data_IF_036312482059
#
_entry.id   IF_036312482059
#
_cell.length_a   1.000
_cell.length_b   1.000
_cell.length_c   1.000
_cell.angle_alpha   90.00
_cell.angle_beta   90.00
_cell.angle_gamma   90.00
#
_symmetry.space_group_name_H-M   'P 1'
#
loop_
_entity.id
_entity.type
_entity.pdbx_description
1 polymer ?
#
# COMPACT_ATOMS: atom_id res chain seq x y z
N UNK A 1 -11.82 3.72 -4.22
CA UNK A 1 -10.62 3.99 -3.93
C UNK A 1 -10.04 3.69 -2.07
N UNK A 2 -9.12 2.83 -2.36
CA UNK A 2 -8.27 2.97 -1.02
C UNK A 2 -6.85 3.96 -0.54
N UNK A 3 -6.91 4.35 0.65
CA UNK A 3 -5.93 4.98 1.29
C UNK A 3 -4.97 3.98 2.25
N UNK A 4 -3.78 4.23 1.72
CA UNK A 4 -2.73 3.17 1.99
C UNK A 4 -2.05 4.29 2.55
N UNK A 5 -1.34 3.92 3.87
CA UNK A 5 -0.32 4.89 4.47
C UNK A 5 0.55 4.09 5.19
N UNK A 6 1.86 4.46 5.09
CA UNK A 6 3.14 4.10 5.54
C UNK A 6 3.28 4.58 7.11
N UNK A 7 2.95 3.97 8.31
CA UNK A 7 2.92 4.04 9.43
C UNK A 7 4.22 3.27 9.92
N UNK A 8 5.10 2.95 9.39
CA UNK A 8 6.34 2.54 9.98
C UNK A 8 7.21 4.12 9.74
N UNK A 9 8.72 4.03 10.05
CA UNK A 9 9.44 4.63 9.93
C UNK A 9 10.65 4.96 8.95
N UNK A 10 10.40 3.57 8.33
CA UNK A 10 10.96 2.90 6.44
C UNK A 10 10.28 3.41 5.66
N UNK A 11 10.91 4.29 4.73
CA UNK A 11 10.34 3.83 3.21
C UNK A 11 10.71 2.50 3.24
N UNK A 12 9.79 2.14 2.06
CA UNK A 12 9.40 0.76 1.28
C UNK A 12 8.84 0.55 -0.06
N UNK A 13 8.81 -0.09 -0.67
CA UNK A 13 7.98 -0.57 -1.78
C UNK A 13 6.89 -1.73 -1.97
N UNK A 14 5.77 -0.98 -2.48
CA UNK A 14 4.54 -1.83 -2.01
C UNK A 14 4.26 -1.69 -3.60
N UNK A 15 3.34 -3.31 -4.19
CA UNK A 15 3.75 -4.02 -5.53
C UNK A 15 1.59 -4.01 -5.10
N UNK A 16 1.65 -3.54 -6.41
CA UNK A 16 -0.12 -3.13 -6.92
C UNK A 16 -0.11 -3.92 -8.11
N UNK A 17 -1.22 -4.98 -7.63
CA UNK A 17 -1.80 -5.82 -9.23
C UNK A 17 -2.61 -4.61 -9.72
N UNK A 18 -2.50 -4.58 -11.07
CA UNK A 18 -3.22 -3.89 -12.13
C UNK A 18 -3.38 -4.59 -13.42
N UNK A 19 -4.24 -4.55 -14.00
CA UNK A 19 -4.85 -5.20 -15.67
C UNK A 19 -3.32 -5.22 -16.12
N UNK A 20 -2.36 -4.49 -16.27
CA UNK A 20 -1.14 -3.84 -17.33
C UNK A 20 -0.18 -4.65 -16.40
N UNK A 21 -0.39 -5.71 -14.94
CA UNK A 21 0.67 -6.59 -14.43
C UNK A 21 0.87 -6.00 -13.29
N UNK A 22 1.82 -6.56 -12.56
CA UNK A 22 2.19 -5.29 -11.37
C UNK A 22 3.03 -4.22 -11.55
N UNK A 23 2.77 -3.30 -10.21
CA UNK A 23 3.32 -2.10 -10.25
C UNK A 23 4.07 -2.10 -9.19
N UNK A 24 5.34 -1.10 -8.54
CA UNK A 24 5.37 -0.75 -7.25
C UNK A 24 5.18 1.10 -7.40
N UNK A 25 4.78 0.73 -5.79
CA UNK A 25 5.49 2.45 -5.52
C UNK A 25 5.91 2.58 -4.19
N UNK A 26 6.84 3.39 -4.68
CA UNK A 26 7.92 4.04 -3.57
C UNK A 26 6.88 4.65 -2.18
N UNK A 27 7.16 4.30 -0.87
CA UNK A 27 6.16 5.11 -0.11
C UNK A 27 6.87 4.92 1.31
N UNK A 28 7.26 6.58 1.16
CA UNK A 28 7.92 7.08 2.13
C UNK A 28 7.42 6.77 3.72
N UNK A 29 8.09 7.00 5.06
CA UNK A 29 7.35 7.04 6.18
C UNK A 29 6.23 8.31 6.19
N UNK A 30 5.00 7.99 6.77
CA UNK A 30 3.75 8.51 6.60
C UNK A 30 2.81 9.08 5.41
N UNK A 31 3.98 8.91 4.49
CA UNK A 31 3.08 9.09 3.32
C UNK A 31 1.70 8.10 2.89
N UNK A 32 0.98 8.92 2.24
CA UNK A 32 -0.34 8.06 1.84
C UNK A 32 -0.31 8.27 0.79
N UNK A 33 -0.90 6.83 -0.02
CA UNK A 33 -1.48 7.04 -1.51
C UNK A 33 -2.70 6.38 -1.71
N UNK A 34 -3.65 6.91 -2.23
CA UNK A 34 -4.99 6.39 -2.97
C UNK A 34 -4.74 5.14 -4.11
N UNK A 35 -5.32 4.39 -3.99
CA UNK A 35 -5.20 3.07 -4.51
C UNK A 35 -6.62 2.60 -5.37
N UNK A 36 -7.02 2.44 -6.58
CA UNK A 36 -7.70 1.11 -6.91
C UNK A 36 -8.10 -0.29 -5.63
N UNK A 37 -9.07 -0.36 -5.10
CA UNK A 37 -9.04 -1.17 -4.05
C UNK A 37 -8.86 -2.66 -4.59
N UNK A 38 -9.27 -3.06 -6.03
CA UNK A 38 -8.71 -3.84 -6.83
C UNK A 38 -7.08 -4.48 -7.00
N UNK A 39 -6.09 -3.43 -7.17
CA UNK A 39 -5.31 -3.61 -6.93
C UNK A 39 -4.87 -4.09 -5.54
N UNK A 40 -4.67 -3.82 -4.77
CA UNK A 40 -4.24 -4.28 -3.19
C UNK A 40 -3.68 -5.57 -3.20
N UNK A 41 -2.36 -6.09 -3.48
CA UNK A 41 -1.67 -7.33 -2.95
C UNK A 41 -1.82 -7.68 -1.97
N UNK A 42 -1.56 -9.00 -1.59
CA UNK A 42 -1.52 -10.12 -0.55
C UNK A 42 -0.29 -9.37 0.10
N UNK A 43 0.97 -8.51 -0.16
CA UNK A 43 1.72 -8.05 0.00
C UNK A 43 1.26 -6.73 1.29
N UNK A 44 0.36 -6.17 0.62
CA UNK A 44 -0.25 -5.14 1.44
C UNK A 44 -1.29 -5.30 2.64
N UNK A 45 -1.61 -6.51 2.27
CA UNK A 45 -2.42 -7.53 3.14
C UNK A 45 -1.57 -7.60 4.63
N UNK A 46 -0.57 -8.19 4.41
CA UNK A 46 0.69 -8.72 4.84
C UNK A 46 1.19 -7.60 6.01
N UNK A 47 1.11 -6.74 4.76
CA UNK A 47 2.09 -5.36 5.58
C UNK A 47 1.01 -4.46 6.59
N UNK A 48 0.01 -4.65 6.29
CA UNK A 48 -1.32 -4.15 7.10
C UNK A 48 -1.34 -4.91 8.51
N UNK A 49 -1.48 -6.27 8.67
CA UNK A 49 -1.53 -6.93 9.59
C UNK A 49 -0.43 -7.13 10.54
N UNK A 50 0.48 -6.70 9.57
CA UNK A 50 1.91 -6.17 11.04
C UNK A 50 2.11 -4.95 10.87
N UNK A 51 0.58 -4.39 11.10
CA UNK A 51 0.92 -2.73 10.90
C UNK A 51 2.13 -1.69 11.09
N UNK A 52 2.51 -2.04 9.99
CA UNK A 52 3.38 -1.39 8.89
C UNK A 52 2.65 -0.45 8.11
N UNK A 53 1.30 -0.50 7.43
CA UNK A 53 1.06 0.04 6.69
C UNK A 53 -0.67 -0.07 7.51
N UNK A 54 -1.30 1.18 7.12
CA UNK A 54 -2.54 1.80 7.56
C UNK A 54 -3.88 1.43 6.12
N UNK A 55 -4.64 0.93 5.93
CA UNK A 55 -5.45 0.71 5.12
C UNK A 55 -6.90 1.43 5.20
N UNK A 56 -7.32 2.21 4.40
CA UNK A 56 -8.60 2.99 4.79
C UNK A 56 -9.31 3.11 3.38
N UNK A 57 -10.62 3.51 3.34
CA UNK A 57 -11.51 4.11 2.63
C UNK A 57 -11.35 5.64 2.29
N UNK A 58 -11.06 5.74 0.70
CA UNK A 58 -10.72 7.37 0.40
C UNK A 58 -11.94 7.47 0.23
#
# INVERSE_FOLDING_TARGET
MKLVTNDSLQAFEIFLRTPAGVRTVWLRPKQSVAIPGGYISEQIVTMVNRRLLTLRNA
#
